data_IF_194541083225
#
_entry.id   IF_194541083225
#
_cell.length_a   1.000
_cell.length_b   1.000
_cell.length_c   1.000
_cell.angle_alpha   90.00
_cell.angle_beta   90.00
_cell.angle_gamma   90.00
#
_symmetry.space_group_name_H-M   'P 1'
#
loop_
_entity.id
_entity.type
_entity.pdbx_description
1 polymer ?
#
# COMPACT_ATOMS: atom_id res chain seq x y z
N UNK A 1 -31.11 29.72 3.71
CA UNK A 1 -32.17 28.69 2.36
C UNK A 1 -32.81 29.88 1.69
N UNK A 2 -32.89 29.86 0.20
CA UNK A 2 -33.86 30.77 -0.68
C UNK A 2 -35.12 30.65 -0.20
N UNK A 3 -35.82 31.73 -0.92
CA UNK A 3 -37.27 31.73 -0.86
C UNK A 3 -37.82 30.87 -1.42
N UNK A 4 -37.03 29.12 -1.40
CA UNK A 4 -37.95 28.55 -2.38
C UNK A 4 -38.39 27.27 -1.66
N UNK A 5 -37.33 27.14 -0.21
CA UNK A 5 -37.30 25.22 0.44
C UNK A 5 -37.21 26.27 1.21
N UNK A 6 -38.58 25.67 2.28
CA UNK A 6 -38.24 25.95 3.81
C UNK A 6 -38.06 25.01 4.74
N UNK A 7 -36.79 25.18 5.67
CA UNK A 7 -36.48 23.68 6.19
C UNK A 7 -36.84 24.51 8.01
N UNK A 8 -37.85 23.64 8.78
CA UNK A 8 -37.88 23.97 10.08
C UNK A 8 -37.72 22.62 10.72
N UNK A 9 -36.76 22.69 11.59
CA UNK A 9 -36.26 21.78 12.92
C UNK A 9 -37.03 21.47 14.05
N UNK A 10 -37.99 20.34 13.76
CA UNK A 10 -38.81 19.61 14.95
C UNK A 10 -38.12 19.07 15.82
N UNK A 11 -37.07 18.56 15.96
CA UNK A 11 -36.17 18.70 16.95
C UNK A 11 -34.65 18.48 16.58
N UNK A 12 -33.62 19.19 17.43
CA UNK A 12 -32.29 19.30 17.27
C UNK A 12 -31.82 17.76 17.24
N UNK A 13 -30.87 18.06 16.45
CA UNK A 13 -29.74 16.84 16.66
C UNK A 13 -28.49 17.46 16.98
N UNK A 14 -27.53 16.43 17.04
CA UNK A 14 -26.37 16.80 18.19
C UNK A 14 -25.13 16.78 17.00
N UNK A 15 -23.71 17.41 17.84
CA UNK A 15 -22.79 17.44 16.88
C UNK A 15 -22.68 18.60 16.22
N UNK A 16 -21.35 18.76 15.88
CA UNK A 16 -21.14 19.90 15.04
C UNK A 16 -21.00 19.87 13.47
N UNK A 17 -20.40 18.82 13.37
CA UNK A 17 -20.51 18.55 11.50
C UNK A 17 -21.82 18.49 10.70
N UNK A 18 -21.69 18.60 9.80
CA UNK A 18 -22.71 18.72 8.82
C UNK A 18 -22.27 17.83 7.59
N UNK A 19 -23.29 16.94 7.25
CA UNK A 19 -23.00 16.29 5.62
C UNK A 19 -22.65 16.99 4.76
N UNK A 20 -21.93 16.45 3.94
CA UNK A 20 -20.78 17.40 3.18
C UNK A 20 -21.06 16.82 1.34
N UNK A 21 -20.92 17.74 0.55
CA UNK A 21 -21.43 16.83 -1.20
C UNK A 21 -20.43 15.44 -1.45
N UNK A 22 -20.85 13.98 -1.42
CA UNK A 22 -20.42 12.87 -1.66
C UNK A 22 -20.70 12.21 -0.36
N UNK A 23 -21.08 12.86 1.00
CA UNK A 23 -21.06 11.64 1.68
C UNK A 23 -22.17 10.85 1.07
N UNK A 24 -21.88 9.63 2.11
CA UNK A 24 -23.32 8.22 2.25
C UNK A 24 -24.09 8.84 3.32
N UNK A 25 -25.47 9.34 3.04
CA UNK A 25 -26.12 9.78 4.15
C UNK A 25 -27.33 8.48 4.39
N UNK A 26 -27.92 8.63 5.65
CA UNK A 26 -28.48 7.65 6.09
C UNK A 26 -29.57 8.20 6.80
N UNK A 27 -31.34 8.57 5.82
CA UNK A 27 -32.12 9.02 6.70
C UNK A 27 -33.47 7.98 6.87
N UNK A 28 -34.39 8.62 7.79
CA UNK A 28 -35.65 8.21 7.54
C UNK A 28 -36.99 9.36 6.98
N UNK A 29 -37.88 9.14 6.21
CA UNK A 29 -38.50 10.02 6.02
C UNK A 29 -39.88 9.65 6.03
N UNK A 30 -41.09 10.57 5.51
CA UNK A 30 -42.39 10.65 5.50
C UNK A 30 -42.67 11.84 3.85
N UNK A 31 -43.70 11.47 3.41
CA UNK A 31 -43.15 12.45 2.17
C UNK A 31 -45.16 12.66 2.00
N UNK A 32 -45.62 14.01 1.92
CA UNK A 32 -46.85 14.08 1.86
C UNK A 32 -46.86 15.73 1.05
N UNK A 33 -48.26 15.47 0.29
CA UNK A 33 -48.65 16.71 -0.25
C UNK A 33 -49.02 17.03 0.88
N UNK A 34 -49.19 18.85 0.03
CA UNK A 34 -49.77 19.92 1.28
C UNK A 34 -51.49 19.50 1.79
N UNK A 35 -52.41 19.08 1.02
CA UNK A 35 -53.41 18.63 1.79
C UNK A 35 -53.36 17.44 2.62
N UNK A 36 -52.11 16.88 3.04
CA UNK A 36 -51.67 15.84 3.85
C UNK A 36 -51.47 14.40 3.61
N UNK A 37 -52.16 14.17 2.05
CA UNK A 37 -52.16 13.29 1.27
C UNK A 37 -50.58 12.57 1.57
N UNK A 38 -50.55 11.18 1.96
CA UNK A 38 -49.24 10.40 2.25
C UNK A 38 -49.08 9.55 0.70
N UNK A 39 -47.58 10.04 0.43
CA UNK A 39 -47.38 9.83 -1.24
C UNK A 39 -46.08 8.57 -0.71
N UNK A 40 -45.18 8.62 -0.40
CA UNK A 40 -43.81 7.71 0.46
C UNK A 40 -43.24 8.02 1.69
N UNK A 41 -43.11 6.92 2.18
CA UNK A 41 -42.75 6.49 3.66
C UNK A 41 -41.54 5.66 3.50
N UNK A 42 -40.10 6.08 4.26
CA UNK A 42 -39.06 4.48 4.58
C UNK A 42 -39.40 4.16 5.57
N UNK A 43 -40.38 4.74 6.38
CA UNK A 43 -40.68 3.99 8.15
C UNK A 43 -41.85 3.08 7.64
N UNK A 44 -42.18 2.91 6.28
CA UNK A 44 -43.42 1.85 6.34
C UNK A 44 -42.84 0.66 5.55
N UNK A 45 -41.68 0.75 5.25
CA UNK A 45 -40.24 -0.37 5.16
C UNK A 45 -39.69 -0.80 5.57
N UNK A 46 -39.54 0.01 7.16
CA UNK A 46 -39.20 -0.89 8.66
C UNK A 46 -37.04 -0.33 8.19
N UNK A 47 -36.85 0.30 7.04
CA UNK A 47 -35.38 0.60 6.57
C UNK A 47 -35.53 2.21 6.24
N UNK A 48 -33.90 2.14 6.84
CA UNK A 48 -33.28 3.55 6.34
C UNK A 48 -33.16 4.00 4.82
N UNK A 49 -33.02 5.00 4.11
CA UNK A 49 -33.12 5.28 2.92
C UNK A 49 -31.30 5.83 2.91
N UNK A 50 -31.21 5.17 2.23
CA UNK A 50 -29.62 6.27 1.85
C UNK A 50 -29.23 6.48 0.60
N UNK A 51 -28.62 7.65 0.73
CA UNK A 51 -28.45 8.15 -1.30
C UNK A 51 -26.82 9.13 -0.91
N UNK A 52 -26.28 9.16 -2.39
CA UNK A 52 -25.08 9.71 -1.97
C UNK A 52 -25.23 11.79 -2.23
N UNK A 53 -25.00 12.40 -1.26
CA UNK A 53 -25.63 14.04 -1.01
C UNK A 53 -25.09 14.30 -1.89
N UNK A 54 -25.32 15.55 -2.84
CA UNK A 54 -24.98 16.45 -3.97
C UNK A 54 -24.83 15.63 -4.35
N UNK A 55 -25.17 14.40 -5.31
CA UNK A 55 -24.99 13.71 -6.76
C UNK A 55 -26.05 13.85 -7.19
N UNK A 56 -27.35 14.58 -7.20
CA UNK A 56 -28.61 14.20 -8.14
C UNK A 56 -28.94 12.97 -8.13
N UNK A 57 -28.87 11.90 -6.68
CA UNK A 57 -29.84 10.81 -6.54
C UNK A 57 -31.28 11.39 -6.10
N UNK A 58 -31.18 12.21 -5.43
CA UNK A 58 -32.84 12.79 -4.97
C UNK A 58 -32.97 14.33 -5.50
N UNK A 59 -34.20 14.97 -5.32
CA UNK A 59 -34.63 16.21 -5.39
C UNK A 59 -33.78 17.11 -4.98
N UNK A 60 -33.60 18.16 -5.75
CA UNK A 60 -32.90 19.26 -5.26
C UNK A 60 -33.27 20.05 -4.01
N UNK A 61 -34.41 19.82 -3.65
CA UNK A 61 -34.39 20.40 -1.83
C UNK A 61 -33.67 19.48 -1.18
N UNK A 62 -33.73 18.14 -1.24
CA UNK A 62 -33.15 17.33 -0.58
C UNK A 62 -31.65 17.23 -0.30
N UNK A 63 -30.84 17.56 -1.58
CA UNK A 63 -29.79 17.83 -1.53
C UNK A 63 -29.33 19.05 -0.81
N UNK A 64 -30.24 20.05 -0.69
CA UNK A 64 -29.89 21.31 -0.01
C UNK A 64 -30.19 21.31 1.49
N UNK A 65 -31.19 20.31 1.96
CA UNK A 65 -32.23 20.80 2.96
C UNK A 65 -31.27 19.98 4.24
N UNK A 66 -30.49 18.19 3.67
CA UNK A 66 -29.94 16.91 4.38
C UNK A 66 -28.98 17.91 4.34
N UNK A 67 -27.80 18.72 3.74
CA UNK A 67 -26.72 19.24 4.00
C UNK A 67 -26.47 20.23 5.11
N UNK A 68 -28.07 20.84 5.59
CA UNK A 68 -28.14 21.42 6.97
C UNK A 68 -28.11 20.94 8.23
N UNK A 69 -28.37 19.16 7.97
CA UNK A 69 -29.02 18.56 9.48
C UNK A 69 -27.68 18.15 10.13
N UNK A 70 -28.18 17.95 11.19
CA UNK A 70 -27.03 17.51 12.55
C UNK A 70 -27.46 16.28 12.45
N UNK A 71 -26.80 15.38 13.02
CA UNK A 71 -26.47 13.65 13.22
C UNK A 71 -28.35 13.82 14.65
N UNK A 72 -29.12 12.62 14.42
CA UNK A 72 -30.41 12.99 15.01
C UNK A 72 -31.70 13.80 14.73
N UNK A 73 -31.12 14.86 14.28
CA UNK A 73 -32.27 15.92 13.60
C UNK A 73 -33.37 15.25 13.12
N UNK A 74 -34.47 15.79 13.83
CA UNK A 74 -35.78 15.50 12.41
C UNK A 74 -36.46 16.71 12.09
N UNK A 75 -36.34 17.05 11.35
CA UNK A 75 -36.69 18.36 10.04
C UNK A 75 -37.53 18.33 9.28
N UNK A 76 -38.33 19.26 9.03
CA UNK A 76 -39.75 19.68 7.98
C UNK A 76 -39.01 20.27 7.05
N UNK A 77 -38.80 19.39 5.89
CA UNK A 77 -38.57 20.27 4.50
C UNK A 77 -40.00 20.56 3.98
N UNK A 78 -40.39 21.92 3.10
CA UNK A 78 -41.17 22.31 2.21
C UNK A 78 -40.60 23.01 0.87
N UNK A 79 -41.12 21.42 -0.02
CA UNK A 79 -40.36 21.77 -1.16
C UNK A 79 -41.12 22.82 -2.52
N UNK A 80 -41.04 23.67 -3.00
CA UNK A 80 -41.68 23.82 -4.30
C UNK A 80 -41.35 22.98 -5.40
N UNK A 81 -42.19 23.30 -6.34
CA UNK A 81 -41.69 22.61 -7.61
C UNK A 81 -40.57 22.16 -8.41
N UNK A 82 -39.91 23.57 -8.66
CA UNK A 82 -38.64 23.93 -8.93
C UNK A 82 -37.57 23.59 -8.34
N UNK A 83 -37.89 22.77 -7.01
CA UNK A 83 -36.54 22.01 -6.32
C UNK A 83 -37.38 20.62 -6.19
N UNK A 84 -38.63 20.04 -6.72
CA UNK A 84 -38.92 19.24 -6.01
C UNK A 84 -39.22 18.46 -7.81
N UNK A 85 -40.08 17.84 -8.37
CA UNK A 85 -40.21 17.49 -9.68
C UNK A 85 -40.94 17.57 -10.54
N UNK A 86 -40.92 19.46 -10.69
CA UNK A 86 -41.45 20.49 -11.52
C UNK A 86 -42.66 20.44 -12.21
N UNK A 87 -42.93 20.72 -12.98
CA UNK A 87 -43.99 20.80 -14.55
C UNK A 87 -44.45 19.49 -14.83
N UNK A 88 -43.65 18.20 -14.87
CA UNK A 88 -43.71 16.74 -15.39
C UNK A 88 -44.40 16.20 -14.38
N UNK A 89 -43.99 16.67 -12.37
CA UNK A 89 -44.67 15.93 -11.68
C UNK A 89 -44.15 14.17 -11.67
N UNK A 90 -44.29 13.50 -10.45
CA UNK A 90 -44.07 11.90 -10.92
C UNK A 90 -45.36 11.08 -10.76
N UNK A 91 -46.14 10.95 -11.69
CA UNK A 91 -47.53 10.66 -12.24
C UNK A 91 -47.17 8.67 -11.70
N UNK A 92 -47.93 8.24 -11.01
CA UNK A 92 -49.54 8.57 -10.46
C UNK A 92 -49.52 9.48 -9.14
N UNK A 93 -48.39 9.45 -8.39
CA UNK A 93 -48.18 10.07 -7.28
C UNK A 93 -48.01 11.00 -6.64
N UNK A 94 -47.36 11.99 -7.68
CA UNK A 94 -46.74 13.30 -7.77
C UNK A 94 -47.60 13.86 -8.87
N UNK A 95 -48.70 15.31 -9.08
CA UNK A 95 -49.07 15.20 -9.64
C UNK A 95 -48.19 16.89 -9.74
N UNK A 96 -48.41 16.96 -11.27
CA UNK A 96 -47.56 18.60 -12.01
C UNK A 96 -47.30 19.30 -11.00
N UNK A 97 -46.25 20.16 -10.71
CA UNK A 97 -46.21 21.88 -10.19
C UNK A 97 -46.69 21.28 -8.63
N UNK A 98 -46.53 20.25 -8.07
CA UNK A 98 -46.78 19.92 -6.67
C UNK A 98 -46.04 20.38 -5.71
N UNK A 99 -46.41 21.22 -4.84
CA UNK A 99 -45.75 21.27 -3.49
C UNK A 99 -45.20 20.12 -2.22
N UNK A 100 -44.04 19.72 -2.29
CA UNK A 100 -43.84 18.18 -1.17
C UNK A 100 -43.54 18.73 0.04
N UNK A 101 -44.08 18.29 1.31
CA UNK A 101 -43.82 18.24 2.69
C UNK A 101 -43.23 16.95 3.05
N UNK A 102 -41.60 17.19 3.19
CA UNK A 102 -40.82 15.83 3.97
C UNK A 102 -40.70 16.02 5.35
N UNK A 103 -40.65 15.17 5.92
CA UNK A 103 -40.38 15.17 7.21
C UNK A 103 -39.28 14.33 7.42
N UNK A 104 -37.52 14.28 7.43
CA UNK A 104 -36.69 13.98 7.40
C UNK A 104 -35.94 13.54 8.90
N UNK A 105 -35.36 12.50 9.53
CA UNK A 105 -34.86 12.48 9.93
C UNK A 105 -33.29 11.58 10.11
N UNK A 106 -32.48 12.29 10.27
CA UNK A 106 -30.84 12.30 9.75
C UNK A 106 -30.32 11.37 10.64
N UNK A 107 -29.76 9.77 10.77
CA UNK A 107 -29.35 9.22 11.51
C UNK A 107 -27.83 9.48 11.54
N UNK A 108 -27.71 9.27 10.59
CA UNK A 108 -25.79 8.92 10.02
C UNK A 108 -25.28 9.68 9.00
N UNK A 109 -24.02 10.12 8.54
CA UNK A 109 -23.88 10.07 7.47
C UNK A 109 -22.26 9.52 7.53
N UNK A 110 -21.59 9.12 6.62
CA UNK A 110 -19.68 8.58 6.28
C UNK A 110 -19.38 9.50 5.07
N UNK A 111 -18.39 9.72 5.29
CA UNK A 111 -17.39 9.98 4.13
C UNK A 111 -17.16 8.95 3.39
N UNK A 112 -16.60 9.37 2.30
CA UNK A 112 -16.52 8.41 1.29
C UNK A 112 -15.23 7.35 1.65
N UNK A 113 -14.82 5.99 1.41
CA UNK A 113 -13.83 5.42 1.52
C UNK A 113 -12.83 5.19 0.08
N UNK A 114 -11.72 5.75 -0.05
CA UNK A 114 -10.91 5.66 -0.99
C UNK A 114 -9.97 4.47 -1.06
N UNK A 115 -10.43 3.72 -0.11
CA UNK A 115 -9.38 2.91 -0.20
C UNK A 115 -10.05 1.03 -0.62
N UNK A 116 -8.82 0.57 -1.38
CA UNK A 116 -9.08 -0.21 -2.49
C UNK A 116 -10.03 -1.91 -2.31
N UNK A 117 -9.95 -1.99 -0.37
CA UNK A 117 -10.35 -2.73 0.72
C UNK A 117 -11.45 -2.42 1.46
N UNK A 118 -11.78 -1.38 0.84
CA UNK A 118 -12.91 -0.39 1.72
C UNK A 118 -12.86 -0.94 3.35
N UNK A 119 -11.48 -0.49 3.96
CA UNK A 119 -11.23 -0.88 5.56
C UNK A 119 -11.22 0.16 6.48
N UNK A 120 -11.96 1.43 5.64
CA UNK A 120 -12.33 3.09 6.29
C UNK A 120 -10.83 3.21 6.62
N UNK A 121 -9.63 3.39 5.97
CA UNK A 121 -8.39 3.77 6.08
C UNK A 121 -8.18 5.05 6.25
N UNK A 122 -8.74 5.52 4.68
CA UNK A 122 -9.02 7.12 4.08
C UNK A 122 -10.10 7.26 3.72
N UNK A 123 -10.74 7.97 4.97
CA UNK A 123 -12.25 8.70 4.41
C UNK A 123 -11.63 10.02 4.08
N UNK A 124 -12.67 10.38 2.84
CA UNK A 124 -12.71 11.52 2.27
C UNK A 124 -13.87 12.25 1.85
N UNK A 125 -13.82 13.75 2.42
CA UNK A 125 -15.38 14.39 2.63
C UNK A 125 -14.67 15.53 1.83
N UNK A 126 -15.51 15.93 0.70
CA UNK A 126 -15.47 16.84 -0.57
C UNK A 126 -15.54 18.29 0.32
N UNK A 127 -14.77 19.43 0.52
CA UNK A 127 -15.38 20.52 0.27
C UNK A 127 -15.83 21.04 -0.71
N UNK A 128 -14.95 21.37 -1.50
CA UNK A 128 -14.82 21.97 -3.20
C UNK A 128 -15.02 21.03 -4.14
N UNK A 129 -15.83 20.69 -4.86
CA UNK A 129 -16.13 19.79 -6.03
C UNK A 129 -14.66 19.86 -7.22
N UNK A 130 -14.16 19.28 -7.55
CA UNK A 130 -13.21 19.46 -8.67
C UNK A 130 -14.00 19.69 -9.95
N UNK A 131 -13.50 19.94 -11.20
CA UNK A 131 -13.42 19.61 -12.26
C UNK A 131 -13.18 18.76 -13.41
N UNK A 132 -13.77 18.08 -14.34
CA UNK A 132 -13.22 17.16 -15.30
C UNK A 132 -13.49 15.70 -14.43
N UNK A 133 -13.08 14.60 -15.06
CA UNK A 133 -12.75 13.23 -14.97
C UNK A 133 -11.84 12.82 -14.83
N UNK A 134 -10.90 13.09 -15.12
CA UNK A 134 -9.17 12.49 -15.26
C UNK A 134 -8.80 12.75 -13.47
N UNK A 135 -8.20 11.75 -13.08
CA UNK A 135 -7.35 12.11 -11.60
C UNK A 135 -5.78 11.72 -11.98
N UNK A 136 -5.11 11.87 -10.86
CA UNK A 136 -4.01 11.66 -10.87
C UNK A 136 -3.44 10.22 -10.82
N UNK A 137 -2.37 9.88 -11.56
CA UNK A 137 -2.12 8.14 -11.72
C UNK A 137 -0.32 8.33 -10.53
N UNK A 138 -0.06 6.89 -10.32
CA UNK A 138 1.01 6.97 -9.82
C UNK A 138 2.34 7.33 -10.73
N UNK A 139 3.43 8.42 -10.60
CA UNK A 139 4.58 9.38 -11.00
C UNK A 139 3.82 10.41 -11.67
N UNK A 140 2.49 10.89 -11.65
CA UNK A 140 1.71 12.10 -12.06
C UNK A 140 2.24 12.72 -11.05
N UNK A 141 2.80 14.30 -12.33
CA UNK A 141 3.28 15.56 -11.53
C UNK A 141 1.88 16.15 -11.13
N UNK A 142 2.01 16.51 -9.50
CA UNK A 142 1.07 17.16 -9.01
C UNK A 142 1.39 18.94 -8.53
N UNK A 143 0.36 19.64 -8.12
CA UNK A 143 0.41 20.91 -7.64
C UNK A 143 -0.68 20.91 -6.47
N UNK A 144 0.12 20.81 -5.38
CA UNK A 144 -0.97 20.44 -4.03
C UNK A 144 -0.98 21.67 -3.47
N UNK A 145 -2.06 22.01 -2.39
CA UNK A 145 -1.80 22.81 -1.31
C UNK A 145 -2.09 21.76 0.25
N UNK A 146 -1.20 21.50 0.93
CA UNK A 146 -1.21 19.99 1.60
C UNK A 146 -1.38 21.36 3.64
N UNK A 147 -2.49 20.85 4.30
CA UNK A 147 -2.82 20.85 5.32
C UNK A 147 -2.78 19.87 6.43
N UNK A 148 -1.85 19.22 6.99
CA UNK A 148 -1.66 18.13 7.63
C UNK A 148 -2.13 18.73 9.46
N UNK A 149 -3.06 17.94 9.99
CA UNK A 149 -3.69 18.36 11.27
C UNK A 149 -3.32 17.04 12.11
N UNK A 150 -3.25 16.94 13.38
CA UNK A 150 -2.77 15.97 14.31
C UNK A 150 -3.63 16.23 15.28
N UNK A 151 -4.60 15.90 15.94
CA UNK A 151 -5.58 15.95 17.39
C UNK A 151 -6.03 17.71 17.40
N UNK A 152 -5.97 18.27 16.42
CA UNK A 152 -6.74 19.34 15.91
C UNK A 152 -5.75 20.37 16.33
N UNK A 153 -4.18 20.30 16.20
CA UNK A 153 -3.12 21.29 15.93
C UNK A 153 -2.40 20.69 14.22
N UNK A 154 -2.35 21.60 13.62
CA UNK A 154 -1.83 21.86 12.50
C UNK A 154 -0.46 21.76 12.48
N UNK A 155 0.27 20.73 11.86
CA UNK A 155 1.46 20.56 11.88
C UNK A 155 2.54 20.09 10.48
N UNK A 156 2.03 20.12 9.31
CA UNK A 156 2.00 20.60 8.70
C UNK A 156 1.20 21.47 7.24
N UNK A 157 2.00 22.85 6.69
CA UNK A 157 1.11 23.59 5.83
C UNK A 157 2.45 24.10 4.80
N UNK A 158 1.96 23.50 3.74
CA UNK A 158 2.58 23.87 2.66
C UNK A 158 1.90 23.58 1.02
N UNK A 159 2.41 24.29 0.11
CA UNK A 159 2.55 24.25 -1.28
C UNK A 159 3.42 23.45 -1.82
N UNK A 160 3.14 22.47 -3.10
CA UNK A 160 4.09 21.30 -2.95
C UNK A 160 3.81 21.15 -5.05
N UNK A 161 4.94 21.14 -5.36
CA UNK A 161 5.28 20.59 -6.55
C UNK A 161 5.75 18.98 -6.76
N UNK A 162 5.22 18.36 -6.58
CA UNK A 162 6.08 16.87 -7.02
C UNK A 162 5.36 15.65 -7.92
N UNK A 163 5.90 14.73 -7.39
CA UNK A 163 5.77 13.70 -8.53
C UNK A 163 5.08 12.77 -7.52
N UNK A 164 3.59 11.92 -8.10
CA UNK A 164 3.39 11.09 -7.08
C UNK A 164 4.25 9.62 -6.98
N UNK A 165 4.40 8.93 -5.70
CA UNK A 165 5.50 7.95 -5.51
C UNK A 165 7.11 8.47 -4.95
N UNK A 166 7.22 10.17 -5.01
CA UNK A 166 8.04 10.64 -4.20
C UNK A 166 7.57 11.45 -2.74
N UNK A 167 6.58 11.06 -2.40
CA UNK A 167 5.83 11.60 -1.13
C UNK A 167 6.73 11.66 -0.11
N UNK A 168 6.94 10.51 0.34
CA UNK A 168 7.93 10.27 1.32
C UNK A 168 8.85 11.16 2.05
N UNK A 169 9.95 11.08 0.67
CA UNK A 169 10.73 11.86 0.56
C UNK A 169 10.98 13.41 1.10
N UNK A 170 9.36 13.98 0.68
CA UNK A 170 9.05 15.14 1.39
C UNK A 170 8.25 15.03 2.88
N UNK A 171 8.58 14.44 3.46
CA UNK A 171 7.58 13.82 4.76
C UNK A 171 6.20 13.42 4.82
N UNK A 172 5.79 13.40 3.45
CA UNK A 172 4.28 13.15 3.05
C UNK A 172 3.84 11.78 3.40
N UNK A 173 2.78 10.98 4.48
CA UNK A 173 2.55 9.58 4.62
C UNK A 173 2.40 9.20 3.12
N UNK A 174 1.63 8.32 3.21
CA UNK A 174 1.76 6.65 1.77
C UNK A 174 -0.29 7.30 1.61
N UNK A 175 -0.90 7.51 2.50
CA UNK A 175 -2.57 8.01 2.77
C UNK A 175 -2.63 9.43 2.26
N UNK A 176 -1.32 10.18 2.13
CA UNK A 176 -1.51 11.62 1.26
C UNK A 176 -1.68 11.29 -0.27
N UNK A 177 -0.57 10.66 -0.81
CA UNK A 177 -0.55 10.01 -2.21
C UNK A 177 -2.00 9.38 -2.56
N UNK A 178 -2.19 8.90 -1.68
CA UNK A 178 -3.25 8.25 -1.96
C UNK A 178 -4.74 9.28 -2.00
N UNK A 179 -4.28 9.60 -1.48
CA UNK A 179 -5.64 11.04 -1.09
C UNK A 179 -5.83 11.70 -2.71
N UNK A 180 -4.32 12.08 -3.07
CA UNK A 180 -4.15 13.00 -3.89
C UNK A 180 -4.85 12.17 -5.34
N UNK A 181 -4.08 11.23 -5.71
CA UNK A 181 -5.00 9.82 -6.68
C UNK A 181 -6.47 10.14 -6.61
N UNK A 182 -7.01 10.10 -5.68
CA UNK A 182 -8.56 10.02 -5.68
C UNK A 182 -9.68 11.28 -6.08
N UNK A 183 -8.42 12.41 -6.27
CA UNK A 183 -9.05 13.63 -6.33
C UNK A 183 -9.38 13.95 -7.98
N UNK A 184 -10.31 15.32 -8.21
CA UNK A 184 -10.05 15.94 -9.50
C UNK A 184 -9.39 16.94 -9.39
N UNK A 185 -9.10 17.73 -10.93
CA UNK A 185 -8.46 19.00 -10.65
C UNK A 185 -9.38 20.19 -9.68
N UNK A 186 -8.82 21.10 -9.01
CA UNK A 186 -9.47 21.95 -8.41
C UNK A 186 -10.41 21.49 -6.90
N UNK A 187 -10.40 20.17 -6.56
CA UNK A 187 -11.05 19.68 -5.85
C UNK A 187 -10.35 19.93 -4.55
N UNK A 188 -11.08 20.24 -3.51
CA UNK A 188 -10.48 20.78 -1.98
C UNK A 188 -11.71 19.66 -1.29
N UNK A 189 -10.30 19.01 -0.40
CA UNK A 189 -11.39 18.01 0.38
C UNK A 189 -10.75 17.35 1.80
N UNK A 190 -10.76 17.04 2.90
CA UNK A 190 -10.85 16.76 3.85
C UNK A 190 -10.49 15.23 4.52
N UNK A 191 -9.33 14.58 4.70
CA UNK A 191 -8.77 13.64 4.53
C UNK A 191 -8.79 12.97 6.11
N UNK A 192 -9.66 12.29 6.31
CA UNK A 192 -9.44 11.25 7.55
C UNK A 192 -8.66 9.94 7.38
N UNK A 193 -7.16 9.80 8.10
CA UNK A 193 -6.14 9.16 7.38
C UNK A 193 -6.04 8.18 8.43
N UNK A 194 -6.21 6.89 8.94
CA UNK A 194 -5.72 5.92 9.65
C UNK A 194 -4.27 5.40 9.96
N UNK A 195 -3.70 5.25 11.13
CA UNK A 195 -2.49 5.28 11.19
C UNK A 195 -1.65 3.93 10.16
N UNK A 196 -2.99 3.00 9.80
CA UNK A 196 -1.66 2.40 8.63
C UNK A 196 -1.65 2.67 7.24
N UNK A 197 -2.33 4.27 7.15
CA UNK A 197 -2.03 4.84 5.61
C UNK A 197 -1.08 6.17 6.06
N UNK A 198 -1.16 6.29 7.63
CA UNK A 198 -0.40 7.52 8.38
C UNK A 198 1.16 7.72 8.33
N UNK A 199 1.50 8.43 9.70
CA UNK A 199 2.95 7.70 9.93
C UNK A 199 2.90 6.59 10.81
N UNK A 200 2.12 5.52 10.93
CA UNK A 200 2.27 4.21 11.23
C UNK A 200 2.56 4.15 12.85
N UNK A 201 3.00 2.92 13.30
CA UNK A 201 3.70 2.57 15.19
C UNK A 201 3.97 3.25 15.49
N UNK A 202 5.35 4.09 14.51
CA UNK A 202 6.42 4.25 14.65
C UNK A 202 5.82 6.41 14.74
N UNK A 203 5.15 6.62 14.12
CA UNK A 203 5.16 8.13 14.36
C UNK A 203 5.53 9.28 13.59
N UNK A 204 5.67 10.37 14.08
CA UNK A 204 6.55 11.44 13.34
C UNK A 204 7.66 12.23 14.38
N UNK A 205 9.04 11.65 14.59
CA UNK A 205 9.23 13.02 15.47
C UNK A 205 9.35 14.43 14.98
N UNK A 206 9.57 14.51 14.12
CA UNK A 206 9.64 15.83 13.46
C UNK A 206 8.67 16.94 13.94
N UNK A 207 7.56 15.99 13.78
CA UNK A 207 6.30 16.83 13.78
C UNK A 207 5.77 16.59 15.41
N UNK A 208 6.05 16.04 15.76
CA UNK A 208 6.05 15.01 17.44
C UNK A 208 4.97 14.59 17.35
N UNK A 209 4.07 13.58 16.53
CA UNK A 209 3.18 13.02 16.21
C UNK A 209 3.12 11.29 16.85
N UNK A 210 2.92 11.13 17.96
CA UNK A 210 2.91 9.57 18.71
C UNK A 210 2.51 8.56 17.27
N UNK A 211 2.84 7.39 17.64
CA UNK A 211 2.74 5.92 16.94
C UNK A 211 1.46 5.81 17.37
N UNK A 212 0.40 5.78 16.04
CA UNK A 212 -0.72 4.73 16.39
C UNK A 212 -1.45 6.48 15.99
N UNK A 213 -0.83 7.24 15.62
CA UNK A 213 -1.89 8.83 15.56
C UNK A 213 -2.86 8.53 14.39
N UNK A 214 -4.39 8.94 14.49
CA UNK A 214 -4.83 9.18 13.20
C UNK A 214 -4.24 10.25 12.66
N UNK A 215 -4.53 10.71 11.52
CA UNK A 215 -4.50 12.17 10.70
C UNK A 215 -5.67 12.79 10.17
N UNK A 216 -5.32 14.00 10.20
CA UNK A 216 -6.31 14.67 9.12
C UNK A 216 -6.03 15.65 7.69
N UNK A 217 -6.07 15.03 6.68
CA UNK A 217 -4.99 16.43 5.82
C UNK A 217 -6.25 17.14 5.04
N UNK A 218 -5.98 18.32 5.22
CA UNK A 218 -6.78 18.83 3.88
C UNK A 218 -6.33 19.46 2.68
N UNK A 219 -6.67 18.81 1.79
CA UNK A 219 -5.88 18.61 0.36
C UNK A 219 -6.52 19.41 -0.43
N UNK A 220 -5.96 20.61 -0.85
CA UNK A 220 -6.46 21.15 -2.74
C UNK A 220 -5.85 21.15 -3.60
N UNK A 221 -6.24 19.64 -4.63
CA UNK A 221 -5.26 19.54 -5.70
C UNK A 221 -5.74 20.81 -6.72
N UNK A 222 -5.05 21.90 -6.87
CA UNK A 222 -4.53 22.89 -7.68
C UNK A 222 -4.41 22.41 -9.40
N UNK A 223 -3.73 21.61 -9.58
CA UNK A 223 -2.69 20.89 -11.09
C UNK A 223 -2.53 19.66 -11.18
N UNK A 224 -2.48 19.06 -12.26
CA UNK A 224 -1.63 17.85 -12.28
C UNK A 224 -1.92 17.46 -13.55
N UNK A 225 -0.47 16.66 -14.18
CA UNK A 225 -0.04 16.28 -15.28
C UNK A 225 0.03 14.77 -15.18
N UNK A 226 -0.84 13.76 -16.00
CA UNK A 226 -0.71 12.34 -15.52
C UNK A 226 0.89 12.00 -16.51
N UNK A 227 1.20 10.86 -15.21
CA UNK A 227 2.57 9.98 -16.28
C UNK A 227 1.51 9.04 -17.25
N UNK A 228 2.78 9.41 -18.07
CA UNK A 228 2.12 7.69 -19.60
C UNK A 228 2.36 6.68 -18.84
N UNK A 229 1.41 6.09 -19.22
CA UNK A 229 1.59 4.14 -18.83
C UNK A 229 2.64 3.98 -19.65
N UNK A 230 2.96 2.74 -19.47
CA UNK A 230 3.68 1.71 -20.18
C UNK A 230 3.53 1.80 -22.04
N UNK A 231 2.03 1.24 -21.71
CA UNK A 231 1.31 1.14 -23.57
C UNK A 231 0.91 2.66 -24.15
N UNK A 232 1.14 3.80 -23.80
CA UNK A 232 0.94 4.77 -24.22
C UNK A 232 1.67 5.56 -24.87
N UNK A 233 3.31 4.96 -25.01
CA UNK A 233 4.23 5.34 -25.27
C UNK A 233 4.97 4.73 -26.31
N UNK A 234 5.30 5.18 -27.24
CA UNK A 234 6.21 4.62 -28.67
C UNK A 234 7.54 4.42 -28.06
N UNK A 235 8.36 3.18 -28.35
CA UNK A 235 9.81 3.06 -28.25
C UNK A 235 10.68 4.37 -28.39
N UNK A 236 10.18 5.28 -29.67
CA UNK A 236 11.38 5.88 -29.07
C UNK A 236 11.02 7.43 -27.83
N UNK A 237 9.88 7.20 -27.11
CA UNK A 237 9.56 7.95 -26.74
C UNK A 237 9.67 6.88 -25.11
N UNK A 238 9.71 5.82 -25.28
CA UNK A 238 10.29 4.80 -24.11
C UNK A 238 11.57 5.37 -23.42
N UNK A 239 12.76 5.19 -24.91
CA UNK A 239 14.10 5.43 -24.99
C UNK A 239 14.42 6.42 -24.31
N UNK A 240 13.87 7.84 -24.91
CA UNK A 240 14.07 8.83 -24.35
C UNK A 240 13.55 9.23 -22.81
N UNK A 241 12.52 8.63 -22.30
CA UNK A 241 11.67 9.07 -20.88
C UNK A 241 12.54 7.96 -20.11
N UNK A 242 13.08 7.21 -20.59
CA UNK A 242 14.10 6.41 -19.85
C UNK A 242 15.90 6.73 -19.46
N UNK A 243 15.78 8.09 -20.72
CA UNK A 243 17.33 8.54 -20.37
C UNK A 243 16.97 10.11 -19.28
N UNK A 244 15.80 10.29 -19.30
CA UNK A 244 15.43 11.26 -18.73
C UNK A 244 15.51 11.01 -16.99
N UNK A 245 14.61 9.62 -16.74
CA UNK A 245 14.65 9.29 -15.44
C UNK A 245 15.32 8.88 -14.82
N UNK A 246 16.68 8.22 -15.95
CA UNK A 246 18.43 7.82 -15.26
C UNK A 246 18.70 8.87 -15.02
N UNK A 247 18.77 9.94 -15.39
CA UNK A 247 19.47 11.34 -14.89
C UNK A 247 19.20 11.64 -13.68
N UNK A 248 17.97 11.98 -13.64
CA UNK A 248 16.66 12.48 -12.57
C UNK A 248 17.24 11.29 -11.28
N UNK A 249 17.14 9.89 -11.25
CA UNK A 249 17.51 9.23 -10.35
C UNK A 249 19.12 9.48 -9.91
N UNK A 250 20.15 9.47 -10.69
CA UNK A 250 21.06 9.71 -10.86
C UNK A 250 21.57 10.82 -9.56
N UNK A 251 20.70 12.30 -10.20
CA UNK A 251 20.76 13.17 -9.67
C UNK A 251 20.53 12.75 -7.82
N UNK A 252 19.13 11.93 -7.63
CA UNK A 252 18.97 11.69 -6.25
C UNK A 252 19.49 10.81 -6.04
N UNK A 253 20.30 9.78 -6.41
CA UNK A 253 21.60 9.22 -5.60
C UNK A 253 22.62 9.98 -5.16
N UNK A 254 23.03 11.07 -5.55
CA UNK A 254 24.23 11.81 -5.26
C UNK A 254 23.80 12.52 -4.22
N UNK A 255 22.68 13.30 -4.10
CA UNK A 255 21.24 13.17 -2.91
C UNK A 255 21.51 12.49 -1.38
N UNK A 256 21.91 11.66 -1.55
CA UNK A 256 21.67 10.40 -0.76
C UNK A 256 20.29 10.04 -0.46
N UNK A 257 19.60 10.30 -1.58
CA UNK A 257 18.36 9.63 -1.82
C UNK A 257 17.53 8.59 -2.16
N UNK A 258 18.23 7.51 -1.47
CA UNK A 258 18.38 6.31 -2.12
C UNK A 258 17.02 5.95 -2.63
N UNK A 259 15.75 5.93 -1.90
CA UNK A 259 14.32 5.59 -1.58
C UNK A 259 14.23 6.07 -3.39
N UNK A 260 14.49 7.17 -3.70
CA UNK A 260 13.82 8.19 -5.07
C UNK A 260 13.95 7.62 -6.30
N UNK A 261 15.83 7.84 -6.00
CA UNK A 261 16.65 7.33 -7.07
C UNK A 261 16.18 5.75 -7.16
N UNK A 262 15.35 4.46 -6.71
CA UNK A 262 15.47 3.37 -6.50
C UNK A 262 14.05 4.00 -7.90
N UNK A 263 12.92 4.71 -6.93
CA UNK A 263 11.48 4.61 -7.93
C UNK A 263 11.65 4.65 -9.68
N UNK A 264 12.76 6.19 -9.74
CA UNK A 264 13.37 6.32 -10.93
C UNK A 264 13.68 5.38 -11.90
N UNK A 265 14.95 4.79 -11.02
CA UNK A 265 15.15 3.58 -11.92
C UNK A 265 14.15 2.20 -12.70
N UNK A 266 13.22 2.33 -11.14
CA UNK A 266 12.49 0.72 -11.67
C UNK A 266 11.33 1.43 -12.56
N UNK A 267 10.91 2.45 -12.84
CA UNK A 267 10.62 3.43 -13.95
C UNK A 267 11.06 2.33 -15.28
N UNK A 268 12.22 2.90 -15.81
CA UNK A 268 13.16 2.37 -16.68
C UNK A 268 12.75 0.83 -17.00
N UNK A 269 12.71 0.05 -16.04
CA UNK A 269 12.60 -1.39 -16.03
C UNK A 269 11.29 -1.86 -16.57
N UNK A 270 10.35 -1.30 -16.25
CA UNK A 270 8.92 -1.43 -16.08
C UNK A 270 8.43 -1.03 -17.89
N UNK A 271 9.09 0.19 -18.11
CA UNK A 271 9.01 0.46 -19.63
C UNK A 271 9.75 -0.45 -20.90
N UNK A 272 10.80 -0.88 -20.24
CA UNK A 272 11.41 -1.26 -21.25
C UNK A 272 11.87 -3.12 -21.04
N UNK A 273 11.37 -3.59 -20.35
CA UNK A 273 11.54 -4.95 -19.85
C UNK A 273 11.07 -5.97 -20.78
N UNK A 274 9.44 -5.59 -21.31
CA UNK A 274 9.06 -6.14 -22.37
C UNK A 274 9.12 -6.09 -23.45
N UNK A 275 9.77 -4.81 -23.58
CA UNK A 275 9.90 -4.56 -25.20
C UNK A 275 10.28 -5.59 -26.56
N UNK A 276 9.48 -5.41 -27.20
CA UNK A 276 10.20 -6.58 -28.83
C UNK A 276 9.99 -5.88 -29.51
N UNK A 277 10.58 -6.59 -30.69
CA UNK A 277 10.51 -6.18 -31.88
C UNK A 277 11.30 -5.33 -32.40
N UNK A 278 11.78 -4.38 -31.57
CA UNK A 278 13.00 -3.28 -31.97
C UNK A 278 13.41 -3.14 -33.10
N UNK A 279 13.83 -2.14 -33.24
CA UNK A 279 15.29 -2.16 -34.27
C UNK A 279 16.86 -3.02 -34.07
N UNK A 280 17.50 -3.04 -34.53
CA UNK A 280 19.08 -3.73 -34.06
C UNK A 280 19.25 -2.12 -33.47
N UNK A 281 19.60 -0.72 -33.93
CA UNK A 281 20.03 0.28 -32.80
C UNK A 281 19.07 0.49 -31.42
N UNK A 282 17.65 -0.01 -31.27
CA UNK A 282 17.34 0.80 -30.32
C UNK A 282 16.74 -0.31 -29.28
N UNK A 283 17.43 -1.65 -29.59
CA UNK A 283 17.40 -2.90 -28.74
C UNK A 283 18.65 -2.64 -27.97
N UNK A 284 19.80 -2.64 -28.78
CA UNK A 284 20.99 -2.15 -28.12
C UNK A 284 20.73 -0.55 -27.12
N UNK A 285 19.93 0.45 -27.63
CA UNK A 285 20.45 1.47 -26.45
C UNK A 285 18.91 0.79 -25.52
N UNK A 286 17.89 0.54 -25.38
CA UNK A 286 17.05 -0.34 -24.72
C UNK A 286 18.04 -1.19 -23.74
N UNK A 287 19.18 -2.41 -23.88
CA UNK A 287 19.71 -3.06 -23.45
C UNK A 287 20.60 -2.64 -22.62
N UNK A 288 21.23 -1.48 -23.47
CA UNK A 288 22.10 -0.73 -22.17
C UNK A 288 21.42 0.44 -21.13
N UNK A 289 20.22 0.90 -21.28
CA UNK A 289 19.28 1.37 -20.39
C UNK A 289 19.33 0.84 -19.11
N UNK A 290 18.81 -0.93 -19.76
CA UNK A 290 17.89 -1.43 -18.80
C UNK A 290 19.06 -2.61 -17.59
N UNK A 291 20.43 -2.47 -18.59
CA UNK A 291 21.44 -2.67 -17.69
C UNK A 291 21.96 -1.48 -16.57
N UNK A 292 21.97 -0.07 -16.98
CA UNK A 292 22.56 0.39 -16.25
C UNK A 292 21.54 0.85 -15.41
N UNK A 293 20.26 0.54 -15.52
CA UNK A 293 19.15 0.53 -14.88
C UNK A 293 19.16 -0.50 -13.40
N UNK A 294 19.45 -1.65 -14.32
CA UNK A 294 19.76 -2.87 -13.14
C UNK A 294 21.21 -2.40 -11.98
N UNK A 295 21.76 -2.27 -12.56
CA UNK A 295 23.57 -1.90 -11.83
C UNK A 295 22.95 -0.55 -10.78
N UNK A 296 22.54 0.64 -11.24
CA UNK A 296 22.49 0.95 -10.12
C UNK A 296 21.00 0.69 -9.50
N UNK A 297 19.48 0.13 -9.35
CA UNK A 297 18.88 -0.23 -8.56
C UNK A 297 19.74 -1.17 -7.47
N UNK A 298 20.64 -1.85 -8.01
CA UNK A 298 21.44 -2.54 -7.08
C UNK A 298 22.31 -2.29 -6.17
N UNK A 299 22.89 -0.99 -6.54
CA UNK A 299 23.48 0.19 -5.79
C UNK A 299 22.53 0.95 -4.55
N UNK A 300 21.68 1.39 -5.20
CA UNK A 300 20.66 1.47 -4.11
C UNK A 300 20.31 0.92 -3.20
N UNK A 301 19.90 -0.48 -3.66
CA UNK A 301 19.31 -1.54 -2.58
C UNK A 301 20.75 -1.67 -1.32
N UNK A 302 21.66 -1.95 -2.44
CA UNK A 302 22.81 -1.68 -1.36
C UNK A 302 23.17 -0.80 0.19
N UNK A 303 22.47 0.44 -0.60
CA UNK A 303 22.65 1.55 0.28
C UNK A 303 21.77 1.90 1.02
N UNK A 304 20.50 0.93 0.85
CA UNK A 304 19.65 0.99 1.69
C UNK A 304 19.52 -0.27 2.61
N UNK A 305 20.44 -0.99 2.80
CA UNK A 305 20.35 -2.43 3.71
C UNK A 305 19.67 -3.32 3.08
N UNK A 306 19.29 -3.32 2.02
CA UNK A 306 18.32 -4.38 1.46
C UNK A 306 18.89 -5.54 0.60
N UNK A 307 19.43 -6.70 0.83
CA UNK A 307 20.55 -7.27 0.02
C UNK A 307 19.83 -8.26 -0.96
N UNK A 308 18.71 -8.40 -0.58
CA UNK A 308 17.49 -9.40 -1.52
C UNK A 308 17.84 -8.86 -2.59
N UNK A 309 16.86 -7.22 -2.68
CA UNK A 309 16.48 -6.88 -3.95
C UNK A 309 17.90 -6.43 -4.42
N UNK A 310 18.98 -6.01 -4.18
CA UNK A 310 20.13 -5.69 -4.60
C UNK A 310 20.72 -7.03 -5.58
N UNK A 311 20.27 -8.07 -4.63
CA UNK A 311 21.18 -9.66 -5.53
C UNK A 311 20.07 -9.99 -6.58
N UNK A 312 18.35 -9.56 -6.76
CA UNK A 312 17.76 -10.29 -7.68
C UNK A 312 18.01 -8.73 -8.84
N UNK A 313 18.53 -7.24 -8.30
CA UNK A 313 18.92 -6.15 -9.54
C UNK A 313 20.20 -6.99 -10.29
N UNK A 314 21.05 -7.39 -9.36
CA UNK A 314 22.63 -8.32 -9.75
C UNK A 314 22.32 -9.38 -10.96
N UNK A 315 21.13 -10.46 -10.34
CA UNK A 315 20.81 -11.09 -11.51
C UNK A 315 20.42 -10.47 -12.91
N UNK A 316 19.53 -9.36 -12.50
CA UNK A 316 18.84 -8.91 -13.84
C UNK A 316 20.12 -8.60 -14.83
N UNK A 317 20.93 -7.84 -14.60
CA UNK A 317 22.23 -6.83 -14.92
C UNK A 317 23.27 -8.31 -15.48
N UNK A 318 23.38 -9.30 -15.01
CA UNK A 318 24.04 -10.41 -15.34
C UNK A 318 23.59 -10.80 -16.43
N UNK A 319 21.98 -11.22 -16.47
CA UNK A 319 21.59 -11.68 -17.87
C UNK A 319 21.73 -10.99 -18.46
N UNK A 320 22.07 -9.58 -18.60
CA UNK A 320 22.09 -8.73 -19.84
C UNK A 320 23.65 -8.65 -20.26
N UNK A 321 24.45 -8.62 -19.04
CA UNK A 321 26.03 -9.05 -19.42
C UNK A 321 26.46 -9.63 -18.60
N UNK A 322 26.99 -10.78 -18.38
CA UNK A 322 27.60 -12.34 -17.79
C UNK A 322 28.89 -12.15 -16.98
N UNK A 323 29.55 -11.41 -17.87
CA UNK A 323 30.62 -10.74 -17.68
C UNK A 323 31.08 -9.18 -16.46
N UNK A 324 29.24 -8.33 -16.16
CA UNK A 324 29.62 -7.33 -15.84
C UNK A 324 30.63 -6.86 -14.40
N UNK A 325 31.52 -6.45 -14.71
CA UNK A 325 32.17 -6.05 -13.41
C UNK A 325 31.78 -5.37 -12.06
N UNK A 326 30.92 -4.56 -12.16
CA UNK A 326 30.46 -3.84 -11.26
C UNK A 326 28.85 -4.62 -10.75
N UNK A 327 28.01 -5.52 -11.94
CA UNK A 327 27.14 -6.50 -11.68
C UNK A 327 27.36 -7.50 -10.26
N UNK A 328 28.70 -8.32 -11.10
CA UNK A 328 29.61 -9.55 -10.06
C UNK A 328 29.74 -9.34 -9.02
N UNK A 329 30.52 -7.62 -9.00
CA UNK A 329 31.00 -7.34 -7.49
C UNK A 329 29.83 -6.94 -6.58
N UNK A 330 28.86 -5.79 -7.19
CA UNK A 330 27.68 -6.19 -5.93
C UNK A 330 26.94 -6.92 -5.65
N UNK A 331 26.92 -8.22 -6.56
CA UNK A 331 25.82 -9.55 -6.16
C UNK A 331 26.90 -10.21 -5.13
N UNK A 332 28.10 -9.91 -4.94
CA UNK A 332 29.03 -10.63 -3.93
C UNK A 332 28.73 -9.96 -2.68
N UNK A 333 29.01 -8.43 -3.16
CA UNK A 333 28.91 -7.49 -1.46
C UNK A 333 27.05 -7.59 -0.90
N UNK A 334 25.73 -7.84 -1.55
CA UNK A 334 24.88 -8.24 -1.39
C UNK A 334 24.80 -9.63 -0.36
N UNK A 335 25.34 -10.69 -1.24
CA UNK A 335 25.45 -12.28 -0.88
C UNK A 335 26.27 -12.55 0.85
N UNK A 336 27.70 -11.16 0.89
CA UNK A 336 27.95 -11.39 2.32
C UNK A 336 27.33 -10.84 2.95
N UNK A 337 26.64 -9.61 2.83
CA UNK A 337 25.57 -9.09 3.60
C UNK A 337 24.76 -10.07 4.02
N UNK A 338 24.18 -10.63 3.23
CA UNK A 338 23.43 -12.16 3.85
C UNK A 338 24.27 -13.30 4.35
N UNK A 339 25.00 -12.94 5.05
CA UNK A 339 26.39 -14.50 4.98
C UNK A 339 26.29 -15.74 4.38
N UNK A 340 25.88 -15.09 2.77
CA UNK A 340 26.16 -16.29 1.98
C UNK A 340 27.75 -16.46 1.81
N UNK A 341 28.09 -16.63 2.37
CA UNK A 341 30.07 -16.07 2.30
C UNK A 341 30.70 -16.91 0.94
N UNK A 342 30.49 -18.17 0.86
CA UNK A 342 30.59 -19.00 -0.57
C UNK A 342 29.97 -18.52 -1.92
N UNK A 343 28.89 -18.04 -1.89
CA UNK A 343 28.35 -17.77 -3.40
C UNK A 343 29.06 -16.48 -3.59
N UNK A 344 29.40 -15.55 -2.35
CA UNK A 344 29.89 -14.04 -2.40
C UNK A 344 30.92 -14.13 -2.83
N UNK A 345 31.93 -15.26 -2.00
CA UNK A 345 33.46 -15.54 -2.37
C UNK A 345 33.68 -15.48 -4.15
N UNK A 346 32.65 -16.68 -4.61
CA UNK A 346 32.95 -17.32 -5.60
C UNK A 346 32.48 -15.81 -6.84
N UNK A 347 31.46 -15.00 -6.88
CA UNK A 347 31.15 -14.01 -7.34
C UNK A 347 32.88 -13.21 -7.33
N UNK A 348 33.29 -12.49 -6.50
CA UNK A 348 34.46 -11.69 -5.78
C UNK A 348 35.67 -12.12 -6.55
N UNK A 349 35.52 -13.75 -6.58
CA UNK A 349 37.10 -14.21 -7.73
C UNK A 349 36.29 -14.65 -8.66
N UNK A 350 35.67 -14.20 -9.20
CA UNK A 350 34.85 -14.35 -10.78
C UNK A 350 35.33 -12.61 -11.21
N UNK A 351 35.25 -11.61 -10.79
CA UNK A 351 35.78 -10.42 -11.20
C UNK A 351 37.58 -10.30 -10.58
N UNK A 352 37.67 -10.90 -9.82
CA UNK A 352 39.61 -10.90 -10.09
C UNK A 352 39.93 -11.94 -10.80
N UNK A 353 39.46 -12.93 -11.59
CA UNK A 353 39.95 -13.33 -12.75
C UNK A 353 39.71 -12.51 -14.16
N UNK A 354 38.29 -12.03 -13.73
CA UNK A 354 37.70 -10.88 -15.13
C UNK A 354 38.24 -9.69 -15.17
N UNK A 355 38.49 -9.56 -14.06
CA UNK A 355 39.61 -7.85 -13.84
C UNK A 355 40.76 -8.01 -12.96
N UNK A 356 41.31 -7.91 -13.06
CA UNK A 356 42.56 -8.51 -12.30
C UNK A 356 43.24 -7.06 -11.32
N UNK A 357 42.98 -6.02 -12.17
CA UNK A 357 43.11 -4.34 -11.09
C UNK A 357 42.61 -4.15 -9.93
N UNK A 358 41.09 -5.30 -9.81
CA UNK A 358 40.31 -4.69 -9.12
C UNK A 358 40.66 -4.94 -7.30
N UNK A 359 41.17 -3.64 -6.74
CA UNK A 359 41.92 -4.09 -5.51
C UNK A 359 40.57 -4.54 -4.93
N UNK A 360 39.63 -4.18 -4.60
CA UNK A 360 38.73 -4.35 -3.64
C UNK A 360 38.02 -5.10 -3.94
N UNK A 361 37.80 -5.57 -5.05
CA UNK A 361 37.45 -7.49 -4.99
C UNK A 361 38.76 -8.35 -4.41
N UNK A 362 39.81 -8.58 -4.71
CA UNK A 362 40.82 -9.10 -4.22
C UNK A 362 40.45 -9.34 -2.43
N UNK A 363 40.37 -8.02 -2.31
CA UNK A 363 40.46 -7.73 -0.42
C UNK A 363 39.09 -8.37 -0.13
N UNK A 364 37.56 -7.99 -0.67
CA UNK A 364 36.74 -9.00 -0.36
C UNK A 364 36.56 -10.51 -0.45
N UNK A 365 37.33 -10.76 -1.18
CA UNK A 365 37.50 -12.73 -1.38
C UNK A 365 38.29 -13.14 -0.43
N UNK A 366 39.59 -11.77 0.37
CA UNK A 366 40.11 -12.58 1.42
C UNK A 366 39.20 -12.34 2.24
N UNK A 367 38.30 -11.27 2.73
CA UNK A 367 37.69 -11.09 3.74
C UNK A 367 36.65 -12.39 3.62
N UNK A 368 35.90 -12.83 2.65
CA UNK A 368 35.09 -14.13 2.57
C UNK A 368 35.72 -15.61 2.77
N UNK A 369 36.75 -15.56 2.73
CA UNK A 369 38.02 -16.89 2.99
C UNK A 369 38.25 -16.62 4.19
N UNK A 370 38.42 -15.93 5.14
CA UNK A 370 38.46 -15.64 6.61
C UNK A 370 37.02 -15.77 7.16
N UNK A 371 36.05 -15.79 6.69
CA UNK A 371 34.55 -15.50 7.92
C UNK A 371 34.12 -16.72 7.52
N UNK A 372 34.16 -17.75 5.94
CA UNK A 372 34.31 -19.16 6.31
C UNK A 372 35.29 -20.08 6.79
N UNK A 373 36.27 -19.56 6.88
CA UNK A 373 37.13 -20.47 8.11
C UNK A 373 36.73 -20.41 9.29
N UNK A 374 36.29 -18.66 9.88
CA UNK A 374 35.43 -18.61 11.08
C UNK A 374 34.34 -19.29 11.69
N UNK A 375 33.73 -19.49 10.33
CA UNK A 375 32.47 -20.25 10.62
C UNK A 375 32.54 -21.94 10.49
N UNK A 376 33.60 -22.36 10.04
CA UNK A 376 34.04 -23.40 9.61
C UNK A 376 34.53 -24.14 11.18
N UNK A 377 35.66 -23.39 11.84
CA UNK A 377 35.23 -23.20 12.92
C UNK A 377 34.47 -23.15 14.45
N UNK A 378 33.56 -22.40 13.97
CA UNK A 378 32.69 -22.30 14.89
C UNK A 378 31.91 -23.95 14.77
N UNK A 379 31.44 -24.05 13.45
CA UNK A 379 30.86 -25.20 13.84
C UNK A 379 30.89 -26.23 14.35
N UNK A 380 32.71 -26.84 13.80
CA UNK A 380 33.41 -27.54 14.33
C UNK A 380 33.19 -28.04 16.10
N UNK A 381 33.04 -26.50 16.72
CA UNK A 381 33.20 -26.53 18.40
C UNK A 381 31.80 -27.07 18.87
N UNK A 382 30.29 -26.01 17.87
CA UNK A 382 29.09 -26.87 17.61
C UNK A 382 29.01 -27.98 17.49
N UNK A 383 29.26 -28.96 16.72
CA UNK A 383 29.13 -30.12 16.59
C UNK A 383 29.80 -31.20 17.78
N UNK A 384 31.35 -30.88 17.92
CA UNK A 384 31.87 -31.38 18.99
C UNK A 384 31.34 -31.40 20.11
N UNK A 385 30.46 -30.26 20.31
CA UNK A 385 29.56 -29.74 21.84
C UNK A 385 28.25 -30.53 21.83
N UNK A 386 27.92 -30.81 20.98
CA UNK A 386 26.65 -31.65 20.49
C UNK A 386 27.16 -32.71 20.68
N UNK A 387 27.60 -33.63 20.35
CA UNK A 387 28.23 -34.82 20.25
C UNK A 387 28.75 -35.81 21.83
N UNK A 388 29.03 -34.77 22.20
CA UNK A 388 29.53 -34.92 23.76
C UNK A 388 28.36 -34.64 24.42
N UNK A 389 27.61 -34.09 24.43
CA UNK A 389 25.91 -33.97 24.87
C UNK A 389 25.16 -34.90 24.68
N UNK A 390 25.49 -35.68 23.30
CA UNK A 390 24.31 -36.68 23.08
C UNK A 390 24.68 -38.11 23.85
N UNK A 391 26.52 -38.36 23.80
CA UNK A 391 26.83 -38.86 24.46
C UNK A 391 27.16 -39.60 26.06
N UNK A 392 26.93 -37.83 26.74
CA UNK A 392 26.61 -37.54 27.80
C UNK A 392 25.18 -38.57 28.86
N UNK A 393 24.58 -37.82 27.75
CA UNK A 393 22.95 -38.23 27.47
C UNK A 393 22.67 -39.84 27.65
N UNK A 394 23.35 -40.48 26.36
CA UNK A 394 22.93 -41.82 26.35
C UNK A 394 23.68 -42.60 27.70
N UNK A 395 25.05 -42.30 28.03
CA UNK A 395 25.90 -42.56 29.19
C UNK A 395 24.82 -42.71 30.66
N UNK A 396 24.34 -41.48 30.88
CA UNK A 396 23.24 -41.43 31.82
C UNK A 396 21.77 -42.55 31.77
N UNK A 397 21.55 -42.91 30.36
CA UNK A 397 20.28 -43.69 30.34
C UNK A 397 21.08 -45.06 30.33
N UNK A 398 21.98 -45.64 29.87
CA UNK A 398 22.74 -46.70 30.61
C UNK A 398 22.81 -46.59 32.08
N UNK A 399 23.47 -45.83 33.05
CA UNK A 399 23.61 -45.86 34.30
C UNK A 399 22.21 -45.97 35.14
N UNK A 400 21.31 -45.64 34.61
CA UNK A 400 19.79 -45.96 35.01
C UNK A 400 19.41 -46.81 34.84
N UNK A 401 19.50 -47.28 33.40
CA UNK A 401 19.29 -49.26 33.24
C UNK A 401 20.01 -49.97 33.91
N UNK A 402 21.42 -49.41 34.40
CA UNK A 402 22.29 -50.70 35.34
C UNK A 402 21.81 -50.78 37.30
N UNK A 403 21.13 -49.36 37.34
CA UNK A 403 20.66 -48.65 38.53
C UNK A 403 19.41 -49.62 38.81
N UNK A 404 18.83 -50.30 37.80
CA UNK A 404 17.37 -50.71 37.36
C UNK A 404 17.68 -52.14 37.55
N UNK A 405 18.48 -52.50 37.32
CA UNK A 405 19.02 -54.49 37.39
C UNK A 405 19.37 -54.99 38.71
N UNK A 406 20.08 -54.10 38.99
CA UNK A 406 20.24 -54.50 40.51
C UNK A 406 19.10 -54.16 41.72
N UNK A 407 17.85 -53.58 41.31
CA UNK A 407 17.08 -53.96 42.46
C UNK A 407 15.59 -55.37 41.63
N UNK A 408 16.11 -55.39 40.99
CA UNK A 408 15.23 -57.20 39.80
C UNK A 408 16.05 -58.63 39.83
N UNK A 409 17.14 -58.65 40.88
CA UNK A 409 17.52 -59.92 40.97
C UNK A 409 17.13 -60.97 42.33
N UNK A 410 15.77 -60.34 42.70
CA UNK A 410 14.78 -60.70 43.45
C UNK A 410 13.82 -60.94 43.47
N UNK A 411 13.52 -61.97 42.13
CA UNK A 411 12.22 -63.08 41.88
C UNK A 411 12.17 -63.53 40.53
N UNK A 412 12.38 -64.78 40.64
CA UNK A 412 11.67 -66.00 40.06
C UNK A 412 10.87 -65.39 38.76
N UNK A 413 10.26 -66.40 37.72
CA UNK A 413 10.91 -67.51 37.33
C UNK A 413 10.23 -67.92 35.69
N UNK A 414 11.17 -68.67 34.96
CA UNK A 414 10.65 -69.34 33.80
C UNK A 414 9.52 -69.16 32.89
N UNK A 415 9.43 -69.13 31.65
CA UNK A 415 8.40 -69.67 30.96
C UNK A 415 8.24 -68.81 29.47
N UNK A 416 8.95 -69.41 28.56
CA UNK A 416 8.58 -69.00 26.93
C UNK A 416 7.21 -69.44 26.66
N UNK A 417 6.34 -68.23 26.42
CA UNK A 417 5.16 -68.46 24.59
C UNK A 417 5.29 -66.93 24.59
N UNK A 418 5.23 -66.22 23.45
CA UNK A 418 4.50 -66.49 22.01
C UNK A 418 4.99 -65.15 21.27
N UNK A 419 5.02 -65.41 20.05
CA UNK A 419 4.99 -64.14 18.91
C UNK A 419 3.46 -63.83 18.63
N UNK A 420 3.51 -62.78 18.68
CA UNK A 420 2.34 -61.76 17.39
C UNK A 420 3.60 -61.26 16.97
N UNK A 421 2.86 -61.14 15.76
CA UNK A 421 2.98 -59.96 14.27
C UNK A 421 2.11 -59.14 13.78
N UNK A 422 1.59 -57.75 14.07
CA UNK A 422 1.54 -57.51 13.28
C UNK A 422 1.80 -55.90 12.53
N UNK A 423 2.00 -56.06 11.35
CA UNK A 423 2.62 -55.16 10.50
C UNK A 423 1.73 -53.80 10.11
N UNK A 424 2.25 -52.85 9.13
CA UNK A 424 1.11 -51.99 8.67
C UNK A 424 2.04 -51.09 8.26
N UNK A 425 3.36 -50.99 6.99
CA UNK A 425 3.45 -49.92 6.00
C UNK A 425 2.62 -50.10 4.92
N UNK A 426 2.28 -48.62 4.56
CA UNK A 426 1.37 -48.58 2.79
C UNK A 426 2.25 -47.44 2.89
N UNK A 427 3.18 -47.00 1.64
CA UNK A 427 3.50 -46.27 0.78
C UNK A 427 2.13 -45.38 -0.22
N UNK A 428 2.50 -44.29 -0.54
CA UNK A 428 2.25 -43.45 -1.24
C UNK A 428 2.76 -42.62 -2.52
N UNK A 429 2.81 -43.39 -3.67
CA UNK A 429 3.27 -42.48 -4.44
C UNK A 429 2.19 -42.14 -5.75
N UNK A 430 2.01 -41.21 -6.47
CA UNK A 430 0.93 -40.87 -7.56
C UNK A 430 1.99 -39.91 -8.29
N UNK A 431 1.71 -40.34 -9.86
CA UNK A 431 2.43 -39.66 -10.61
C UNK A 431 1.08 -38.70 -11.45
N UNK A 432 2.01 -37.96 -12.27
CA UNK A 432 1.60 -36.82 -13.15
C UNK A 432 0.18 -37.45 -13.97
N UNK A 433 -0.79 -35.89 -14.38
CA UNK A 433 -1.63 -36.42 -15.49
C UNK A 433 -1.34 -35.15 -16.66
N UNK A 434 -1.17 -35.27 -17.81
CA UNK A 434 -1.47 -34.90 -18.86
C UNK A 434 -2.62 -33.96 -19.31
#
# INVERSE_FOLDING_TARGET
>A
LSCLLSLLVKREGTGTELPMTGDKVFVHYVGTLTDGTHFDSSRDRGEKFSFELGKGQVIKAWDIGVATMKVGELSQLVCKPEYAYGSAGSPPKIPPNATLVFEVELFEFRGEDITEDEDGGIIRRIITKGQGYSKPNEGAAVEVTVEGICDGTVFDERELKFEIGEGEGLGLPAGVEKAIMAMEEGEEALFNIKPKYGFGNAGNAKYNIPGGAMLQYKIKLTAFEKAKESWEMNTVEKLEQSSIVKEKGTQYFKEGKYKQASVQYKRIVSWLEHESGLSEEDEKKAKALRLAAHLNLAMCFLKLQEPNQALESCDKALELDASNEKALFRRGEALFAMKEFDMARDDFQRVVQLYPANKAAKSQLALCQKRIKEQHQKDKLIYANMFQKFADRDSKVMGYRSHSSHKRSESKENGNDEMEVENGEKEVASEEKA
#
